data_IF_050445330090
#
_entry.id   IF_050445330090
#
_cell.length_a   1.000
_cell.length_b   1.000
_cell.length_c   1.000
_cell.angle_alpha   90.00
_cell.angle_beta   90.00
_cell.angle_gamma   90.00
#
_symmetry.space_group_name_H-M   'P 1'
#
loop_
_entity.id
_entity.type
_entity.pdbx_description
1 polymer ?
#
# COMPACT_ATOMS: atom_id res chain seq x y z
N UNK A 1 -23.12 -24.38 -6.51
CA UNK A 1 -21.59 -25.21 -6.01
C UNK A 1 -20.64 -24.36 -5.75
N UNK A 2 -20.04 -23.88 -4.69
CA UNK A 2 -18.87 -23.20 -3.82
C UNK A 2 -17.75 -22.63 -5.06
N UNK A 3 -17.04 -22.34 -5.18
CA UNK A 3 -16.16 -21.31 -5.57
C UNK A 3 -14.56 -22.60 -4.80
N UNK A 4 -13.42 -22.65 -5.67
CA UNK A 4 -12.78 -23.56 -5.12
C UNK A 4 -12.47 -22.89 -4.13
N UNK A 5 -11.65 -21.86 -3.73
CA UNK A 5 -12.06 -21.33 -2.32
C UNK A 5 -12.97 -21.43 -1.40
N UNK A 6 -13.48 -21.12 -1.84
CA UNK A 6 -14.80 -21.42 -0.90
C UNK A 6 -15.13 -22.70 -0.41
N UNK A 7 -14.84 -23.82 -1.52
CA UNK A 7 -14.65 -25.66 -1.29
C UNK A 7 -13.48 -25.36 0.15
N UNK A 8 -12.16 -24.97 -0.11
CA UNK A 8 -10.59 -25.46 0.57
C UNK A 8 -10.81 -24.35 2.20
N UNK A 9 -11.66 -23.63 2.18
CA UNK A 9 -11.95 -22.87 3.21
C UNK A 9 -12.59 -23.55 4.03
N UNK A 10 -14.07 -24.13 3.71
CA UNK A 10 -14.59 -25.56 4.39
C UNK A 10 -14.36 -26.34 4.44
N UNK A 11 -13.11 -26.92 3.87
CA UNK A 11 -12.53 -28.20 4.38
C UNK A 11 -12.02 -27.72 5.75
N UNK A 12 -11.21 -26.56 5.49
CA UNK A 12 -9.91 -26.65 6.71
C UNK A 12 -10.93 -26.79 7.91
N UNK A 13 -12.06 -25.76 8.00
CA UNK A 13 -12.81 -25.31 8.71
C UNK A 13 -13.46 -26.80 9.69
N UNK A 14 -13.74 -27.88 8.59
CA UNK A 14 -14.13 -29.10 9.23
C UNK A 14 -13.32 -30.10 9.92
N UNK A 15 -11.68 -30.06 9.28
CA UNK A 15 -10.59 -30.67 9.83
C UNK A 15 -10.43 -30.08 11.05
N UNK A 16 -10.41 -28.77 11.03
CA UNK A 16 -9.38 -28.42 12.11
C UNK A 16 -10.26 -27.07 13.28
N UNK A 17 -11.51 -26.91 12.90
CA UNK A 17 -12.23 -26.23 13.57
C UNK A 17 -12.39 -24.44 12.92
N UNK A 18 -12.77 -23.41 13.66
CA UNK A 18 -13.25 -22.17 13.18
C UNK A 18 -11.35 -21.91 12.82
N UNK A 19 -11.40 -21.25 11.76
CA UNK A 19 -10.13 -20.56 11.38
C UNK A 19 -9.66 -19.08 11.29
N UNK A 20 -8.52 -18.67 11.44
CA UNK A 20 -8.77 -17.18 11.44
C UNK A 20 -9.00 -16.07 10.59
N UNK A 21 -9.28 -14.93 10.52
CA UNK A 21 -9.48 -14.15 9.63
C UNK A 21 -8.38 -14.54 8.62
N UNK A 22 -6.96 -14.04 9.36
CA UNK A 22 -5.84 -13.78 8.27
C UNK A 22 -5.90 -15.22 7.59
N UNK A 23 -6.13 -16.52 7.88
CA UNK A 23 -6.34 -17.72 6.99
C UNK A 23 -7.22 -17.82 6.05
N UNK A 24 -8.35 -17.17 6.70
CA UNK A 24 -9.56 -16.59 5.49
C UNK A 24 -8.56 -16.46 4.17
N UNK A 25 -8.24 -15.09 4.49
CA UNK A 25 -7.78 -14.32 3.79
C UNK A 25 -6.49 -14.83 3.02
N UNK A 26 -5.33 -15.65 3.11
CA UNK A 26 -4.42 -16.42 2.86
C UNK A 26 -5.45 -17.11 1.37
N UNK A 27 -6.26 -17.92 1.69
CA UNK A 27 -7.10 -18.61 0.88
C UNK A 27 -7.63 -17.73 -0.14
N UNK A 28 -8.24 -16.47 0.06
CA UNK A 28 -9.37 -15.95 -0.23
C UNK A 28 -8.26 -14.68 -1.65
N UNK A 29 -7.20 -14.31 -0.95
CA UNK A 29 -6.75 -13.62 -1.86
C UNK A 29 -4.90 -13.77 -2.42
N UNK A 30 -4.93 -15.02 -2.04
CA UNK A 30 -3.31 -15.14 -2.47
C UNK A 30 -3.14 -17.46 -3.20
N UNK A 31 -4.25 -17.61 -2.04
CA UNK A 31 -3.59 -19.07 -2.51
C UNK A 31 -4.45 -19.55 -3.83
N UNK A 32 -4.56 -20.58 -4.14
CA UNK A 32 -4.88 -21.02 -5.71
C UNK A 32 -6.29 -20.80 -5.70
N UNK A 33 -6.55 -20.27 -6.73
CA UNK A 33 -8.28 -20.07 -7.23
C UNK A 33 -8.49 -18.27 -6.43
N UNK A 34 -7.51 -17.80 -5.48
CA UNK A 34 -7.68 -16.79 -5.04
C UNK A 34 -7.83 -14.97 -6.13
N UNK A 35 -7.92 -14.23 -5.23
CA UNK A 35 -8.14 -13.02 -6.20
C UNK A 35 -7.18 -12.66 -6.84
N UNK A 36 -5.84 -12.80 -6.07
CA UNK A 36 -4.72 -12.10 -6.55
C UNK A 36 -4.04 -12.95 -7.40
N UNK A 37 -4.25 -14.32 -7.92
CA UNK A 37 -3.45 -15.11 -8.72
C UNK A 37 -3.96 -14.61 -10.09
N UNK A 38 -5.29 -14.19 -10.49
CA UNK A 38 -5.67 -13.67 -11.86
C UNK A 38 -5.84 -12.70 -11.42
N UNK A 39 -5.61 -11.22 -11.06
CA UNK A 39 -5.71 -10.01 -10.50
C UNK A 39 -6.55 -9.45 -12.07
N UNK A 40 -7.53 -8.87 -11.86
CA UNK A 40 -7.98 -7.90 -12.81
C UNK A 40 -7.27 -7.00 -13.26
N UNK A 41 -6.17 -6.59 -13.39
CA UNK A 41 -5.53 -5.90 -14.13
C UNK A 41 -5.77 -4.70 -15.11
N UNK A 42 -6.08 -3.62 -15.10
CA UNK A 42 -6.33 -2.56 -16.57
C UNK A 42 -7.62 -1.62 -16.18
N UNK A 43 -8.04 -0.92 -17.05
CA UNK A 43 -8.97 0.06 -17.03
C UNK A 43 -10.65 -0.39 -16.47
N UNK A 44 -10.59 -2.25 -17.26
CA UNK A 44 -11.72 -2.77 -17.00
C UNK A 44 -11.59 -3.61 -15.57
N UNK A 45 -10.58 -3.45 -15.26
CA UNK A 45 -10.38 -4.14 -13.11
C UNK A 45 -10.48 -3.41 -12.46
N UNK A 46 -9.97 -4.30 -11.42
CA UNK A 46 -11.10 -3.80 -9.88
C UNK A 46 -9.79 -2.92 -9.07
N UNK A 47 -8.38 -2.44 -9.49
CA UNK A 47 -7.61 -2.30 -9.29
C UNK A 47 -6.83 -0.45 -9.50
N UNK A 48 -7.28 0.46 -9.19
CA UNK A 48 -6.63 2.05 -9.60
C UNK A 48 -5.89 2.50 -8.59
N UNK A 49 -4.85 1.95 -8.55
CA UNK A 49 -3.80 2.95 -7.53
C UNK A 49 -3.58 3.89 -7.72
N UNK A 50 -2.64 4.95 -6.93
CA UNK A 50 -2.13 6.25 -6.89
C UNK A 50 -1.35 6.40 -8.18
N UNK A 51 -0.18 5.13 -8.61
CA UNK A 51 0.53 5.14 -9.84
C UNK A 51 -0.96 4.98 -10.98
N UNK A 52 -1.85 4.52 -10.85
CA UNK A 52 -2.71 4.60 -12.44
C UNK A 52 -3.63 5.39 -12.40
N UNK A 53 -3.76 6.25 -11.45
CA UNK A 53 -4.63 7.55 -11.42
C UNK A 53 -4.03 8.46 -12.16
N UNK A 54 -2.52 8.72 -12.17
CA UNK A 54 -1.43 9.72 -13.37
C UNK A 54 -0.11 9.05 -12.85
N UNK A 55 0.90 9.38 -14.48
CA UNK A 55 1.92 9.77 -14.08
C UNK A 55 3.13 10.40 -13.01
N UNK A 56 2.39 11.90 -12.62
CA UNK A 56 2.74 12.11 -11.84
C UNK A 56 3.15 11.72 -10.74
N UNK A 57 2.59 10.91 -10.17
CA UNK A 57 2.21 9.98 -9.03
C UNK A 57 3.98 9.59 -8.81
N UNK A 58 4.02 8.40 -9.55
CA UNK A 58 5.17 8.33 -9.92
C UNK A 58 6.79 8.99 -10.05
N UNK A 59 6.55 10.06 -10.59
CA UNK A 59 7.65 11.08 -10.91
C UNK A 59 7.86 11.99 -9.37
N UNK A 60 6.63 11.98 -8.44
CA UNK A 60 6.87 12.47 -7.48
C UNK A 60 7.47 11.61 -6.30
N UNK A 61 7.47 10.57 -6.13
CA UNK A 61 8.04 9.21 -5.54
C UNK A 61 9.31 9.56 -5.77
N UNK A 62 9.60 9.60 -7.13
CA UNK A 62 10.90 9.86 -8.25
C UNK A 62 11.51 10.35 -7.39
N UNK A 63 11.12 12.19 -7.33
CA UNK A 63 12.13 12.47 -6.49
C UNK A 63 12.20 12.68 -5.21
N UNK A 64 11.15 12.05 -4.67
CA UNK A 64 11.38 11.44 -2.72
C UNK A 64 12.56 10.92 -2.71
N UNK A 65 12.50 9.71 -3.66
CA UNK A 65 13.59 8.34 -3.33
C UNK A 65 14.88 9.52 -3.84
N UNK A 66 14.94 10.20 -5.19
CA UNK A 66 16.35 10.85 -4.99
C UNK A 66 16.68 11.82 -3.87
N UNK A 67 15.69 12.55 -3.21
CA UNK A 67 16.36 12.91 -1.74
C UNK A 67 16.94 12.01 -0.68
N UNK A 68 16.10 10.38 -0.79
CA UNK A 68 16.71 9.73 -0.05
C UNK A 68 18.30 9.00 -0.43
N UNK A 69 18.68 9.19 -1.77
CA UNK A 69 19.70 8.50 -2.72
C UNK A 69 20.67 9.44 -2.38
N UNK A 70 20.27 10.88 -2.47
CA UNK A 70 21.48 11.66 -1.62
C UNK A 70 21.59 11.60 -0.75
N UNK A 71 20.73 11.60 0.78
CA UNK A 71 20.76 10.96 1.85
C UNK A 71 21.90 10.06 2.08
N UNK A 72 21.60 9.19 1.31
CA UNK A 72 22.17 7.92 1.54
C UNK A 72 23.80 8.08 1.27
N UNK A 73 24.41 9.20 0.55
CA UNK A 73 25.63 9.39 0.02
C UNK A 73 25.80 9.20 -1.42
N UNK A 74 24.67 9.10 -2.47
CA UNK A 74 24.44 8.89 -3.61
C UNK A 74 25.15 7.11 -4.31
N UNK A 75 25.08 6.22 -3.31
CA UNK A 75 25.23 4.92 -3.86
C UNK A 75 24.53 4.87 -5.48
N UNK A 76 25.77 3.77 -5.94
CA UNK A 76 25.57 3.21 -7.12
C UNK A 76 26.24 1.91 -7.69
N UNK A 77 24.62 0.48 -7.55
CA UNK A 77 23.69 1.22 -7.76
C UNK A 77 22.79 1.55 -7.01
N UNK A 78 21.79 2.55 -6.86
CA UNK A 78 20.69 2.85 -6.12
C UNK A 78 19.73 1.83 -6.06
N UNK A 79 19.50 0.86 -4.66
CA UNK A 79 18.77 -0.53 -4.56
C UNK A 79 17.54 0.19 -4.64
N UNK A 80 16.89 -0.09 -5.03
CA UNK A 80 15.22 -0.07 -5.18
C UNK A 80 14.38 -1.41 -5.21
N UNK A 81 13.67 -1.65 -4.28
CA UNK A 81 13.33 -2.72 -3.88
C UNK A 81 11.55 -2.40 -4.09
N UNK A 82 10.36 -2.75 -4.98
CA UNK A 82 9.31 -2.40 -4.55
C UNK A 82 8.30 -4.11 -4.63
N UNK A 83 7.93 -3.75 -3.12
CA UNK A 83 6.81 -4.95 -2.40
C UNK A 83 5.33 -5.07 -3.29
N UNK A 84 4.98 -5.56 -3.70
CA UNK A 84 3.29 -5.21 -4.11
C UNK A 84 3.43 -4.76 -5.45
N UNK A 85 4.38 -5.02 -6.56
CA UNK A 85 4.47 -4.17 -7.50
C UNK A 85 3.64 -4.13 -8.67
N UNK A 86 2.47 -4.92 -8.50
CA UNK A 86 1.70 -4.91 -9.24
C UNK A 86 1.89 -5.17 -10.90
N UNK A 87 1.09 -4.51 -11.69
CA UNK A 87 1.56 -4.64 -13.22
C UNK A 87 3.42 -3.81 -13.55
N UNK A 88 3.50 -2.98 -12.61
CA UNK A 88 4.89 -2.33 -12.88
C UNK A 88 4.53 -1.00 -13.38
N UNK A 89 3.11 -0.48 -13.01
CA UNK A 89 3.17 0.96 -13.66
C UNK A 89 3.97 1.78 -12.84
N UNK A 90 4.46 1.68 -11.22
CA UNK A 90 5.44 2.40 -10.93
C UNK A 90 6.58 2.38 -11.34
N UNK A 91 7.33 1.10 -11.34
CA UNK A 91 8.72 0.78 -11.88
C UNK A 91 9.17 1.60 -12.97
N UNK A 92 8.13 1.47 -14.07
CA UNK A 92 8.27 1.67 -15.48
C UNK A 92 8.81 3.33 -15.41
N UNK A 93 7.63 3.88 -14.79
CA UNK A 93 7.85 5.03 -14.47
C UNK A 93 8.61 5.67 -13.56
N UNK A 94 9.34 5.04 -12.53
CA UNK A 94 10.71 5.15 -11.74
C UNK A 94 12.03 5.08 -12.56
N UNK A 95 11.92 4.05 -13.55
CA UNK A 95 13.09 3.99 -14.15
C UNK A 95 13.17 4.86 -15.38
N UNK A 96 12.54 5.36 -15.70
CA UNK A 96 12.22 6.09 -16.66
C UNK A 96 13.06 8.09 -16.36
N UNK A 97 12.34 8.13 -15.18
CA UNK A 97 12.75 9.01 -14.41
C UNK A 97 14.28 8.96 -13.92
N UNK A 98 14.99 8.06 -13.24
CA UNK A 98 16.31 7.80 -13.04
C UNK A 98 16.88 7.86 -13.74
N UNK A 99 16.53 7.12 -14.60
CA UNK A 99 17.76 7.35 -16.54
C UNK A 99 17.63 8.50 -17.12
N UNK A 100 16.80 9.42 -16.89
CA UNK A 100 16.84 11.18 -16.86
C UNK A 100 17.62 11.90 -16.39
N UNK A 101 17.55 11.45 -14.93
CA UNK A 101 18.19 12.09 -14.08
C UNK A 101 19.34 11.31 -13.77
N UNK A 102 20.05 10.42 -14.71
CA UNK A 102 21.75 9.56 -14.50
C UNK A 102 21.90 8.88 -13.21
N UNK A 103 20.61 8.76 -12.58
CA UNK A 103 20.75 7.68 -11.41
C UNK A 103 20.71 6.55 -11.63
N UNK A 104 21.82 5.82 -11.58
CA UNK A 104 22.57 4.06 -11.36
C UNK A 104 21.04 3.38 -10.58
N UNK A 105 20.56 2.23 -11.22
CA UNK A 105 18.92 1.77 -10.16
C UNK A 105 19.45 0.36 -10.31
N UNK A 106 19.63 -0.27 -9.36
CA UNK A 106 19.02 -1.77 -9.71
C UNK A 106 17.84 -1.85 -8.74
N UNK A 107 16.48 -2.38 -9.68
CA UNK A 107 15.09 -1.98 -9.58
C UNK A 107 14.77 -4.04 -8.99
N UNK A 108 14.45 -4.18 -8.06
CA UNK A 108 13.76 -5.53 -7.86
C UNK A 108 12.10 -4.71 -7.97
N UNK A 109 11.01 -6.18 -8.26
CA UNK A 109 10.09 -6.19 -8.30
C UNK A 109 9.56 -7.25 -7.24
N UNK A 110 8.89 -7.32 -6.02
CA UNK A 110 8.80 -8.34 -5.20
C UNK A 110 7.14 -8.60 -5.32
N UNK A 111 6.32 -9.83 -5.78
CA UNK A 111 5.22 -10.12 -6.13
C UNK A 111 5.15 -11.74 -5.71
N UNK A 112 4.04 -11.97 -4.92
CA UNK A 112 3.35 -13.61 -4.57
C UNK A 112 2.95 -14.08 -6.05
N UNK A 113 2.57 -13.61 -6.19
CA UNK A 113 1.65 -14.10 -7.59
C UNK A 113 2.89 -14.36 -8.94
N UNK A 114 3.49 -15.98 -9.32
CA UNK A 114 4.17 -16.52 -9.97
C UNK A 114 3.91 -15.69 -11.64
N UNK A 115 2.64 -15.78 -11.66
CA UNK A 115 2.15 -14.94 -12.99
C UNK A 115 2.77 -13.40 -13.06
N UNK A 116 2.77 -13.04 -12.38
CA UNK A 116 2.85 -11.53 -12.05
C UNK A 116 4.31 -11.01 -11.90
N UNK A 117 5.12 -11.74 -11.16
CA UNK A 117 6.38 -12.07 -11.15
C UNK A 117 7.07 -12.08 -12.73
N UNK A 118 6.69 -13.11 -13.33
CA UNK A 118 7.12 -13.40 -14.70
C UNK A 118 6.85 -12.07 -15.63
N UNK A 119 5.76 -11.39 -15.55
CA UNK A 119 5.03 -10.21 -16.30
C UNK A 119 6.43 -9.43 -15.91
N UNK A 120 6.19 -8.99 -14.42
CA UNK A 120 7.04 -8.44 -14.16
C UNK A 120 8.49 -7.86 -14.92
N UNK A 121 9.44 -9.26 -14.91
CA UNK A 121 10.54 -9.40 -15.21
C UNK A 121 11.11 -9.33 -16.82
N UNK A 122 9.67 -8.92 -17.16
CA UNK A 122 9.63 -8.67 -18.68
C UNK A 122 10.05 -7.20 -18.77
N UNK A 123 9.97 -6.33 -18.29
CA UNK A 123 10.06 -4.95 -18.08
C UNK A 123 11.93 -4.60 -18.11
N UNK A 124 12.35 -4.46 -18.83
CA UNK A 124 13.79 -3.91 -19.02
C UNK A 124 14.43 -2.98 -17.98
N UNK A 125 15.49 -3.82 -16.99
CA UNK A 125 16.06 -2.97 -15.83
C UNK A 125 15.21 -3.73 -14.20
N UNK A 126 14.23 -4.83 -14.74
CA UNK A 126 13.25 -4.99 -13.39
C UNK A 126 13.97 -6.73 -12.94
N UNK A 127 14.32 -6.95 -12.04
CA UNK A 127 14.31 -8.34 -11.58
C UNK A 127 12.86 -8.71 -10.79
N UNK A 128 12.73 -9.62 -10.81
CA UNK A 128 11.49 -10.31 -9.94
C UNK A 128 11.83 -11.13 -9.00
N UNK A 129 11.23 -11.06 -7.82
CA UNK A 129 11.42 -12.40 -6.44
C UNK A 129 10.27 -12.63 -5.96
N UNK A 130 10.17 -13.69 -5.64
CA UNK A 130 8.49 -14.04 -5.04
C UNK A 130 8.20 -13.40 -3.66
N UNK A 131 9.49 -12.89 -2.94
CA UNK A 131 9.37 -12.61 -1.26
C UNK A 131 10.72 -11.86 -1.23
N UNK A 132 10.83 -10.96 0.23
CA UNK A 132 11.31 -9.96 0.45
C UNK A 132 12.92 -10.40 0.86
N UNK A 133 12.86 -11.60 1.65
CA UNK A 133 13.97 -12.74 1.80
C UNK A 133 14.82 -12.59 0.91
N UNK A 134 14.07 -13.00 -0.32
CA UNK A 134 14.76 -13.26 -1.58
C UNK A 134 15.49 -12.56 -2.67
N UNK A 135 15.37 -10.95 -1.86
CA UNK A 135 15.93 -9.87 -2.42
C UNK A 135 17.58 -9.97 -1.80
N UNK A 136 17.53 -10.45 -0.46
CA UNK A 136 18.90 -10.17 0.15
C UNK A 136 19.11 -8.93 0.77
N UNK A 137 20.24 -8.35 1.50
CA UNK A 137 20.44 -7.16 2.23
C UNK A 137 20.20 -6.15 1.26
N UNK A 138 19.67 -5.49 1.39
CA UNK A 138 19.53 -3.96 0.66
C UNK A 138 20.65 -3.31 1.46
N UNK A 139 21.99 -2.63 0.58
CA UNK A 139 22.73 -2.06 0.89
C UNK A 139 22.38 -0.40 0.32
N UNK A 140 22.45 1.04 1.02
CA UNK A 140 22.20 2.16 0.41
C UNK A 140 21.70 2.10 -0.71
N UNK A 141 20.10 1.79 -0.33
CA UNK A 141 18.70 1.91 -0.78
C UNK A 141 17.45 2.43 -0.53
N UNK A 142 16.44 1.80 -0.97
CA UNK A 142 14.70 2.07 -0.32
C UNK A 142 14.06 1.08 -1.00
N UNK A 143 13.15 0.33 0.13
CA UNK A 143 12.35 -0.49 -0.22
C UNK A 143 10.81 0.47 -0.07
N UNK A 144 10.14 0.34 -0.87
CA UNK A 144 8.54 0.56 -1.30
C UNK A 144 7.29 -0.26 -1.41
N UNK A 145 6.56 -0.17 -0.55
CA UNK A 145 5.02 -0.67 -0.01
C UNK A 145 3.93 0.44 -0.43
N UNK A 146 3.65 0.35 -1.89
CA UNK A 146 2.16 1.18 -2.34
C UNK A 146 1.11 0.44 -1.94
N UNK A 147 0.03 0.43 -1.13
CA UNK A 147 -1.29 0.49 -1.00
C UNK A 147 -1.06 -1.63 -0.79
N UNK A 148 -0.15 -1.98 -0.07
CA UNK A 148 0.00 -3.40 -0.01
C UNK A 148 -0.54 -3.66 1.49
N UNK A 149 -0.25 -2.92 2.61
CA UNK A 149 -0.51 -3.13 4.01
C UNK A 149 -2.29 -3.40 4.58
N UNK A 150 -2.86 -2.59 3.48
CA UNK A 150 -4.37 -2.57 3.64
C UNK A 150 -5.19 -4.38 3.38
N UNK A 151 -4.16 -4.89 2.25
CA UNK A 151 -4.94 -6.35 2.13
C UNK A 151 -3.62 -7.76 2.68
N UNK A 152 -2.59 -7.21 3.70
CA UNK A 152 -2.27 -8.25 3.84
C UNK A 152 -2.99 -8.49 5.44
N UNK A 153 -2.90 -10.29 5.41
CA UNK A 153 -3.52 -11.19 5.99
C UNK A 153 -3.87 -10.16 7.96
N UNK A 154 -4.77 -10.10 8.11
CA UNK A 154 -4.84 -9.62 9.47
C UNK A 154 -6.02 -10.44 10.10
N UNK A 155 -5.91 -10.36 11.80
CA UNK A 155 -6.64 -10.90 12.71
C UNK A 155 -7.69 -10.27 13.18
N UNK A 156 -8.65 -10.49 13.81
CA UNK A 156 -10.21 -9.23 14.25
C UNK A 156 -10.76 -9.87 14.98
N UNK A 157 -11.04 -8.69 16.91
CA UNK A 157 -11.01 -8.57 17.94
C UNK A 157 -12.04 -7.93 17.92
N UNK A 158 -13.00 -8.48 18.78
CA UNK A 158 -13.82 -7.84 20.12
C UNK A 158 -13.50 -7.38 21.41
N UNK A 159 -13.87 -6.89 21.80
CA UNK A 159 -13.84 -6.10 23.48
C UNK A 159 -15.11 -6.57 23.83
N UNK A 160 -15.09 -7.92 25.15
CA UNK A 160 -16.24 -8.49 25.88
C UNK A 160 -15.71 -7.99 27.17
N UNK A 161 -16.16 -8.42 28.04
CA UNK A 161 -15.42 -8.27 29.64
C UNK A 161 -13.80 -8.26 29.44
N UNK A 162 -13.52 -9.40 28.20
CA UNK A 162 -11.66 -9.48 27.92
C UNK A 162 -12.18 -9.35 26.23
N UNK A 163 -10.59 -9.20 25.80
CA UNK A 163 -10.72 -9.33 24.22
C UNK A 163 -11.23 -10.68 23.66
N UNK A 164 -11.90 -11.22 22.84
CA UNK A 164 -11.97 -12.05 21.88
C UNK A 164 -11.72 -12.17 20.41
N UNK A 165 -10.89 -13.05 19.88
CA UNK A 165 -10.62 -13.19 18.44
C UNK A 165 -12.23 -14.12 17.66
N UNK A 166 -12.26 -12.97 16.81
CA UNK A 166 -12.94 -13.17 15.96
C UNK A 166 -12.90 -14.30 14.54
N UNK A 167 -13.43 -15.37 14.64
CA UNK A 167 -12.87 -16.60 13.68
C UNK A 167 -13.96 -17.12 12.57
N UNK A 168 -13.41 -17.48 11.69
CA UNK A 168 -14.24 -17.98 10.64
C UNK A 168 -14.92 -19.40 10.94
N UNK A 169 -16.15 -19.80 11.21
CA UNK A 169 -17.06 -21.27 11.31
C UNK A 169 -17.52 -21.75 10.19
N UNK A 170 -18.54 -22.55 10.70
CA UNK A 170 -19.47 -22.82 9.26
C UNK A 170 -20.89 -23.39 10.61
N UNK A 171 -21.91 -22.87 9.89
CA UNK A 171 -23.34 -22.94 10.19
C UNK A 171 -23.70 -23.08 9.00
N UNK A 172 -23.80 -24.84 9.07
CA UNK A 172 -24.21 -25.99 7.57
C UNK A 172 -22.98 -25.75 6.84
N UNK A 173 -23.17 -24.76 5.41
CA UNK A 173 -22.66 -24.78 4.71
C UNK A 173 -21.63 -23.15 4.73
N UNK A 174 -22.80 -22.01 5.44
CA UNK A 174 -22.40 -21.01 5.40
C UNK A 174 -20.96 -21.04 6.05
N UNK A 175 -20.62 -19.77 5.83
CA UNK A 175 -19.27 -19.26 6.78
C UNK A 175 -19.95 -18.41 7.62
N UNK A 176 -19.82 -18.21 9.15
CA UNK A 176 -20.09 -17.42 9.73
C UNK A 176 -18.85 -16.80 10.84
N UNK A 177 -19.14 -15.63 11.18
CA UNK A 177 -17.92 -15.24 12.26
C UNK A 177 -18.67 -15.93 13.34
N UNK A 178 -17.08 -16.46 14.27
CA UNK A 178 -17.18 -17.16 15.82
C UNK A 178 -16.65 -16.40 16.84
N UNK A 179 -16.65 -16.24 17.74
CA UNK A 179 -15.80 -15.70 18.80
C UNK A 179 -14.94 -17.38 19.38
N UNK A 180 -14.03 -16.67 19.42
CA UNK A 180 -12.38 -17.52 20.79
C UNK A 180 -12.11 -17.05 21.44
N UNK A 181 -11.60 -17.34 22.18
CA UNK A 181 -10.43 -16.83 22.97
C UNK A 181 -9.83 -15.91 22.76
N UNK A 182 -9.06 -14.96 22.75
CA UNK A 182 -8.34 -14.04 21.90
C UNK A 182 -6.44 -14.33 22.33
N UNK A 183 -5.89 -15.19 21.53
CA UNK A 183 -4.06 -15.33 22.33
C UNK A 183 -3.78 -14.29 22.84
N UNK A 184 -3.13 -15.01 23.55
CA UNK A 184 -1.89 -13.93 24.42
C UNK A 184 -1.14 -13.22 23.45
N UNK A 185 -0.88 -13.81 22.04
CA UNK A 185 0.44 -12.96 21.08
C UNK A 185 -0.64 -11.88 20.63
N UNK A 186 -2.17 -11.73 20.83
CA UNK A 186 -2.87 -10.65 20.45
C UNK A 186 -3.00 -9.94 21.33
N UNK A 187 -3.24 -10.04 22.32
CA UNK A 187 -3.61 -9.24 23.77
C UNK A 187 -2.78 -8.00 23.61
N UNK A 188 -1.50 -8.46 23.81
CA UNK A 188 0.01 -7.07 23.83
C UNK A 188 -0.21 -6.15 22.44
N UNK A 189 -1.51 -6.28 21.29
CA UNK A 189 -1.32 -5.61 20.34
C UNK A 189 -2.85 -5.17 20.22
N UNK A 190 -3.74 -5.91 20.38
CA UNK A 190 -5.39 -5.23 20.97
C UNK A 190 -4.91 -3.19 21.27
N UNK A 191 -5.66 -2.51 20.99
CA UNK A 191 -5.90 -0.72 21.10
C UNK A 191 -6.59 -1.06 21.91
N UNK A 192 -6.61 0.39 22.51
CA UNK A 192 -7.80 0.59 23.50
C UNK A 192 -8.87 0.28 22.47
N UNK A 193 -9.87 -0.46 23.21
CA UNK A 193 -11.35 -0.36 22.62
C UNK A 193 -12.40 0.08 24.21
N UNK A 194 -13.66 0.07 23.49
CA UNK A 194 -14.94 -0.11 24.46
C UNK A 194 -15.60 -0.86 23.88
N UNK A 195 -16.64 -1.48 24.96
CA UNK A 195 -17.16 -2.79 25.09
C UNK A 195 -17.88 -3.13 23.30
N UNK A 196 -17.50 -4.12 23.17
CA UNK A 196 -18.79 -4.45 21.77
C UNK A 196 -17.82 -3.59 20.55
N UNK A 197 -16.77 -2.90 20.54
CA UNK A 197 -15.50 -2.17 19.63
C UNK A 197 -14.65 -3.24 19.14
N UNK A 198 -14.81 -3.86 17.98
CA UNK A 198 -13.52 -4.83 17.15
C UNK A 198 -12.77 -3.76 17.01
N UNK A 199 -11.68 -4.60 16.77
CA UNK A 199 -10.21 -3.69 16.25
C UNK A 199 -9.70 -5.11 15.29
N UNK A 200 -8.87 -4.66 14.17
CA UNK A 200 -7.75 -5.44 13.11
C UNK A 200 -6.81 -5.43 13.54
N UNK A 201 -5.65 -6.76 13.82
CA UNK A 201 -4.73 -6.57 14.25
C UNK A 201 -3.85 -6.98 13.35
N UNK A 202 -2.80 -6.45 12.26
CA UNK A 202 -2.68 -6.34 11.16
C UNK A 202 -0.93 -7.51 10.80
N UNK A 203 -1.18 -8.79 11.24
CA UNK A 203 -0.42 -9.80 11.55
C UNK A 203 0.63 -10.17 10.26
N UNK A 204 -0.27 -9.57 9.40
CA UNK A 204 0.97 -9.83 7.88
C UNK A 204 1.60 -8.82 7.68
N UNK A 205 1.39 -7.48 7.61
CA UNK A 205 2.01 -6.45 8.11
C UNK A 205 2.87 -6.39 8.97
N UNK A 206 2.86 -6.81 10.22
CA UNK A 206 3.96 -7.25 11.17
C UNK A 206 4.71 -7.88 11.04
N UNK A 207 4.52 -8.72 10.09
CA UNK A 207 5.69 -10.08 9.85
C UNK A 207 6.15 -9.56 8.44
N UNK A 208 5.83 -9.10 7.19
CA UNK A 208 6.06 -8.05 6.62
C UNK A 208 7.53 -6.70 6.89
N UNK A 209 6.83 -6.03 7.85
CA UNK A 209 7.86 -5.11 9.05
C UNK A 209 9.02 -6.26 9.45
N UNK A 210 9.50 -7.42 9.88
CA UNK A 210 10.05 -8.08 10.68
C UNK A 210 11.00 -8.46 9.52
N UNK A 211 10.25 -9.04 7.97
CA UNK A 211 11.37 -9.28 6.71
C UNK A 211 11.71 -7.79 6.44
N UNK A 212 11.07 -6.82 6.21
CA UNK A 212 11.87 -5.78 6.01
C UNK A 212 12.71 -4.70 6.83
N UNK A 213 13.01 -5.27 8.05
CA UNK A 213 14.32 -5.01 8.73
C UNK A 213 15.59 -6.05 8.47
N UNK A 214 14.72 -7.26 8.69
CA UNK A 214 16.31 -8.03 8.26
C UNK A 214 16.67 -7.67 6.72
N UNK A 215 15.93 -7.73 5.93
CA UNK A 215 16.51 -7.25 4.52
C UNK A 215 17.13 -5.87 4.42
N UNK A 216 16.48 -4.79 5.01
CA UNK A 216 16.86 -3.67 4.55
C UNK A 216 18.54 -3.10 5.48
N UNK A 217 19.83 -3.51 5.18
CA UNK A 217 20.59 -3.48 5.72
C UNK A 217 21.32 -1.78 6.02
N UNK A 218 21.20 -1.25 4.91
CA UNK A 218 21.16 0.58 5.36
C UNK A 218 20.67 0.94 4.22
N UNK A 219 19.36 1.52 4.56
CA UNK A 219 18.42 2.35 3.49
C UNK A 219 17.18 3.12 4.51
N UNK A 220 16.25 3.64 3.72
CA UNK A 220 15.26 3.95 4.44
C UNK A 220 14.05 2.51 3.11
N UNK A 221 13.12 2.64 4.07
CA UNK A 221 11.64 2.55 3.53
C UNK A 221 10.67 3.16 3.44
N UNK A 222 9.87 3.48 2.20
CA UNK A 222 8.62 3.93 1.96
C UNK A 222 7.39 3.40 2.34
N UNK A 223 6.39 3.63 3.35
CA UNK A 223 4.90 2.60 2.98
C UNK A 223 4.00 3.58 2.76
N UNK A 224 3.40 3.61 2.29
CA UNK A 224 2.16 4.01 1.29
C UNK A 224 1.10 3.26 1.53
N UNK A 225 0.21 3.90 2.35
CA UNK A 225 -1.39 2.68 2.37
C UNK A 225 -2.37 3.90 3.69
N UNK A 226 -3.78 3.22 3.22
CA UNK A 226 -4.82 3.76 3.94
C UNK A 226 -4.40 3.29 5.32
N UNK A 227 -4.08 4.52 6.23
CA UNK A 227 -4.47 3.99 7.74
C UNK A 227 -4.70 5.27 8.68
N UNK A 228 -4.51 4.95 9.81
CA UNK A 228 -4.41 6.18 10.73
C UNK A 228 -3.19 5.30 11.60
N UNK A 229 -3.08 6.39 12.35
CA UNK A 229 -1.79 6.29 13.68
C UNK A 229 -1.86 5.68 15.03
N UNK A 230 -3.11 5.75 15.13
CA UNK A 230 -3.75 5.11 16.41
C UNK A 230 -5.13 4.63 16.34
N UNK A 231 -5.68 3.45 17.29
CA UNK A 231 -7.03 3.37 16.97
C UNK A 231 -7.26 2.11 16.59
N UNK A 232 -8.82 1.21 16.03
CA UNK A 232 -8.93 0.45 15.97
C UNK A 232 -8.26 -0.39 14.72
N UNK A 233 -7.56 0.36 13.93
CA UNK A 233 -7.78 -0.04 12.34
C UNK A 233 -8.93 0.05 12.16
N UNK A 234 -9.11 0.23 10.72
CA UNK A 234 -10.18 0.42 9.70
C UNK A 234 -11.00 -0.98 9.93
N UNK A 235 -12.63 -0.60 9.51
CA UNK A 235 -13.45 -1.66 9.39
C UNK A 235 -13.27 -2.62 7.90
N UNK A 236 -13.54 -3.84 7.75
CA UNK A 236 -13.25 -4.64 7.06
C UNK A 236 -14.13 -4.44 5.72
N UNK A 237 -13.59 -4.25 4.99
CA UNK A 237 -14.39 -4.36 3.60
C UNK A 237 -13.87 -5.21 2.12
N UNK A 238 -14.96 -5.37 1.97
CA UNK A 238 -14.63 -6.45 0.37
C UNK A 238 -14.83 -5.26 -0.89
N UNK A 239 -13.75 -4.85 -1.72
CA UNK A 239 -14.09 -4.27 -3.17
C UNK A 239 -14.23 -5.83 -4.20
N UNK A 240 -15.81 -5.48 -4.94
CA UNK A 240 -15.74 -6.22 -6.51
C UNK A 240 -16.26 -4.96 -7.01
N UNK A 241 -15.70 -4.76 -8.59
CA UNK A 241 -16.66 -3.52 -9.41
C UNK A 241 -16.67 -2.67 -9.10
N UNK A 242 -15.64 -2.10 -8.44
CA UNK A 242 -15.88 -0.42 -7.90
C UNK A 242 -16.75 -0.27 -6.45
N UNK A 243 -17.78 -1.10 -6.13
CA UNK A 243 -18.73 -1.85 -5.39
C UNK A 243 -17.93 -2.27 -3.77
N UNK A 244 -18.51 -2.06 -2.90
CA UNK A 244 -18.02 -2.51 -1.45
C UNK A 244 -19.09 -3.17 -1.46
N UNK A 245 -18.48 -4.33 -0.97
CA UNK A 245 -19.33 -5.89 -0.23
C UNK A 245 -19.82 -6.24 0.65
N UNK A 246 -21.35 -5.89 0.99
CA UNK A 246 -22.26 -6.46 2.29
C UNK A 246 -21.03 -7.49 3.63
N UNK A 247 -20.95 -8.59 3.17
CA UNK A 247 -20.22 -9.23 3.53
C UNK A 247 -19.00 -10.46 2.45
N UNK A 248 -18.02 -10.37 3.50
CA UNK A 248 -16.89 -10.77 2.89
C UNK A 248 -16.74 -12.37 2.99
N UNK A 249 -17.53 -12.99 3.53
CA UNK A 249 -17.77 -14.13 3.81
C UNK A 249 -18.60 -15.21 2.57
N UNK A 250 -19.36 -14.28 2.07
CA UNK A 250 -20.54 -15.02 0.76
C UNK A 250 -20.04 -15.68 0.08
N UNK A 251 -18.79 -14.84 -0.75
CA UNK A 251 -18.20 -15.30 -1.74
C UNK A 251 -16.48 -15.33 -2.03
N UNK A 252 -15.86 -16.01 -0.84
CA UNK A 252 -14.75 -16.06 -0.84
C UNK A 252 -14.11 -15.86 -2.32
N UNK A 253 -12.85 -15.38 -1.80
CA UNK A 253 -12.18 -15.29 -3.40
C UNK A 253 -12.76 -13.81 -4.60
N UNK A 254 -13.77 -13.80 -4.64
CA UNK A 254 -14.66 -13.07 -5.67
C UNK A 254 -14.29 -11.61 -5.72
N UNK A 255 -13.37 -10.98 -4.45
CA UNK A 255 -13.24 -9.80 -4.00
C UNK A 255 -12.09 -9.04 -3.18
N UNK A 256 -11.54 -8.05 -3.77
CA UNK A 256 -10.10 -7.70 -2.90
C UNK A 256 -10.51 -7.22 -1.42
N UNK A 257 -9.97 -7.95 -0.19
CA UNK A 257 -10.40 -7.92 1.16
C UNK A 257 -9.58 -7.00 1.91
N UNK A 258 -9.92 -5.42 2.10
CA UNK A 258 -9.30 -5.09 2.70
C UNK A 258 -9.44 -4.24 4.31
N UNK A 259 -8.66 -3.64 4.99
CA UNK A 259 -8.54 -3.04 6.02
C UNK A 259 -7.96 -1.82 6.50
N UNK A 260 -8.77 -0.87 7.00
CA UNK A 260 -7.16 0.65 7.30
C UNK A 260 -6.11 0.01 8.13
N UNK A 261 -5.20 0.18 7.97
CA UNK A 261 -3.65 -0.16 8.38
C UNK A 261 -3.86 0.86 9.81
N UNK A 262 -3.30 0.44 10.87
CA UNK A 262 -2.49 0.51 12.34
C UNK A 262 -1.42 0.79 11.66
N UNK A 263 -0.84 2.32 11.44
CA UNK A 263 0.73 2.41 11.12
C UNK A 263 1.01 2.75 12.72
N UNK A 264 0.54 2.72 13.60
CA UNK A 264 1.57 3.07 15.25
C UNK A 264 2.18 1.71 15.36
N UNK A 265 0.92 0.64 15.21
CA UNK A 265 1.83 -0.62 15.21
C UNK A 265 2.56 -0.84 14.31
N UNK A 266 2.65 -0.72 12.77
CA UNK A 266 3.80 -1.21 12.35
C UNK A 266 5.10 0.14 12.78
N UNK A 267 5.16 1.17 13.04
CA UNK A 267 5.94 2.10 13.35
C UNK A 267 6.96 1.61 14.72
N UNK A 268 5.61 1.23 16.03
CA UNK A 268 6.16 0.10 17.00
C UNK A 268 7.06 -0.94 16.72
N UNK A 269 6.58 -1.71 15.87
CA UNK A 269 7.53 -2.85 15.25
C UNK A 269 8.34 -2.59 14.37
N UNK A 270 8.70 -2.00 13.46
CA UNK A 270 9.79 -1.23 13.02
C UNK A 270 10.55 -1.24 14.33
N UNK A 271 10.88 -0.04 15.18
CA UNK A 271 11.23 -0.06 17.01
C UNK A 271 12.07 -1.09 17.02
N UNK A 272 10.73 -2.15 17.38
CA UNK A 272 11.41 -3.37 18.25
C UNK A 272 12.20 -4.10 17.22
N UNK A 273 12.69 -3.74 15.81
CA UNK A 273 13.48 -4.46 14.63
C UNK A 273 14.66 -3.56 14.66
N UNK A 274 14.38 -2.98 15.31
CA UNK A 274 16.03 -1.63 15.59
C UNK A 274 15.97 -0.31 14.52
N UNK A 275 14.58 -0.57 13.52
CA UNK A 275 14.27 0.57 12.74
C UNK A 275 14.18 1.70 13.18
N UNK A 276 14.72 3.20 12.95
CA UNK A 276 14.10 4.62 13.07
C UNK A 276 12.51 4.45 12.17
N UNK A 277 11.80 5.58 12.79
CA UNK A 277 10.60 5.69 12.10
C UNK A 277 10.00 7.07 12.46
N UNK A 278 9.47 7.78 11.20
CA UNK A 278 9.41 9.47 11.09
C UNK A 278 7.45 9.86 11.30
N UNK A 279 7.69 10.53 11.57
CA UNK A 279 6.07 11.24 11.90
C UNK A 279 5.17 10.86 10.51
N UNK A 280 4.13 9.71 10.54
CA UNK A 280 3.35 10.13 9.20
C UNK A 280 2.83 10.90 8.68
N UNK A 281 2.85 11.53 7.63
CA UNK A 281 2.23 12.75 6.71
C UNK A 281 1.06 11.97 5.84
N UNK A 282 0.01 13.16 5.52
CA UNK A 282 -0.68 12.54 4.40
C UNK A 282 -0.33 13.16 3.30
N UNK A 283 -0.61 11.82 2.39
CA UNK A 283 -0.30 12.20 0.30
C UNK A 283 -0.10 13.17 0.17
N UNK A 284 -1.00 13.71 0.29
CA UNK A 284 -1.69 15.42 -0.41
C UNK A 284 -0.60 15.97 0.04
N UNK A 285 0.11 16.66 1.38
CA UNK A 285 1.35 17.25 1.63
C UNK A 285 2.71 16.54 1.35
N UNK A 286 2.58 15.34 1.13
CA UNK A 286 4.01 14.80 1.34
C UNK A 286 3.79 15.57 -0.55
N UNK A 287 3.15 14.96 -1.72
CA UNK A 287 2.95 15.19 -2.76
C UNK A 287 3.30 16.64 -3.52
N UNK A 288 2.52 17.35 -2.49
CA UNK A 288 2.46 18.90 -2.21
C UNK A 288 4.42 19.41 -2.23
N UNK A 289 4.43 18.90 -1.51
CA UNK A 289 6.58 19.33 -0.68
C UNK A 289 7.29 18.09 -1.46
N UNK A 290 6.85 17.74 -2.65
CA UNK A 290 7.77 16.89 -3.59
C UNK A 290 7.55 17.74 -4.94
N UNK A 291 6.52 18.85 -5.43
CA UNK A 291 6.49 19.51 -6.05
C UNK A 291 5.01 19.66 -7.21
N UNK A 292 4.36 19.13 -6.52
CA UNK A 292 2.99 18.43 -7.32
C UNK A 292 2.22 20.10 -7.48
N UNK A 293 2.15 21.02 -7.09
CA UNK A 293 1.77 22.65 -7.27
C UNK A 293 2.65 23.12 -8.93
N UNK A 294 4.44 23.00 -8.77
CA UNK A 294 4.81 23.34 -9.56
C UNK A 294 4.30 22.75 -10.96
N UNK A 295 4.26 21.30 -11.03
CA UNK A 295 3.37 20.28 -11.88
C UNK A 295 2.29 20.77 -12.26
N UNK A 296 1.43 20.99 -11.77
CA UNK A 296 0.09 21.76 -12.20
C UNK A 296 0.04 22.74 -12.74
N UNK A 297 0.60 23.55 -12.14
CA UNK A 297 1.05 24.68 -12.88
C UNK A 297 1.18 25.34 -14.02
N UNK A 298 2.59 24.11 -14.45
CA UNK A 298 3.11 23.42 -15.68
C UNK A 298 2.32 23.32 -16.76
N UNK A 299 1.55 22.51 -16.02
CA UNK A 299 0.27 21.88 -17.37
C UNK A 299 -0.76 22.69 -17.32
N UNK A 300 -0.88 23.64 -16.72
CA UNK A 300 -1.78 24.69 -17.13
C UNK A 300 -1.19 25.82 -18.16
N UNK A 301 -0.28 25.84 -17.82
CA UNK A 301 0.29 26.90 -19.17
C UNK A 301 1.05 26.04 -20.42
N UNK A 302 1.26 24.59 -20.64
CA UNK A 302 1.00 23.57 -21.34
C UNK A 302 -0.08 23.68 -22.11
N UNK A 303 -1.37 23.51 -21.41
CA UNK A 303 -2.63 23.68 -21.91
C UNK A 303 -2.99 24.99 -22.47
N UNK A 304 -2.56 25.93 -22.02
CA UNK A 304 -2.83 27.22 -23.04
C UNK A 304 -2.11 27.17 -24.24
N UNK A 305 -0.82 27.39 -24.37
CA UNK A 305 -0.11 26.87 -25.03
C UNK A 305 -1.01 26.23 -26.10
N UNK A 306 -1.38 25.16 -26.13
CA UNK A 306 -1.53 24.14 -26.77
C UNK A 306 -3.11 24.32 -27.98
N UNK A 307 -3.98 25.26 -26.61
CA UNK A 307 -5.10 25.94 -27.43
C UNK A 307 -4.61 27.36 -28.20
N UNK A 308 -3.59 27.95 -27.93
CA UNK A 308 -2.99 29.17 -28.51
C UNK A 308 -2.65 28.35 -29.84
N UNK A 309 -1.95 27.71 -29.80
CA UNK A 309 -1.35 27.04 -31.47
C UNK A 309 -2.49 26.10 -32.11
N UNK A 310 -3.33 25.78 -31.50
CA UNK A 310 -4.60 25.24 -31.81
C UNK A 310 -4.23 23.31 -32.25
N UNK A 311 -3.71 22.85 -30.94
CA UNK A 311 -3.82 22.07 -30.37
C UNK A 311 -4.70 21.18 -29.98
N UNK A 312 -6.24 21.80 -29.54
CA UNK A 312 -7.42 21.57 -29.19
C UNK A 312 -7.73 20.46 -28.62
N UNK A 313 -7.13 19.33 -29.33
CA UNK A 313 -7.32 17.81 -28.64
C UNK A 313 -6.33 17.55 -27.41
N UNK A 314 -5.23 17.77 -27.65
CA UNK A 314 -4.39 17.73 -26.89
C UNK A 314 -4.25 18.83 -25.35
N UNK A 315 -4.89 19.81 -25.55
CA UNK A 315 -5.40 20.84 -24.32
C UNK A 315 -6.29 19.64 -23.54
N UNK A 316 -7.54 19.33 -24.20
CA UNK A 316 -8.28 18.65 -23.69
C UNK A 316 -7.80 17.80 -22.74
N UNK A 317 -6.98 16.69 -23.28
CA UNK A 317 -6.35 15.69 -22.40
C UNK A 317 -5.17 16.38 -21.91
N UNK A 318 -4.96 16.95 -21.53
CA UNK A 318 -3.98 17.89 -20.66
C UNK A 318 -4.88 18.31 -19.76
N UNK A 319 -6.17 18.99 -19.92
CA UNK A 319 -7.23 19.40 -18.96
C UNK A 319 -7.57 18.07 -18.11
N UNK A 320 -7.59 17.09 -19.19
CA UNK A 320 -8.62 16.04 -18.03
C UNK A 320 -7.59 15.02 -17.18
N UNK A 321 -6.05 15.14 -17.71
CA UNK A 321 -5.40 14.42 -16.85
C UNK A 321 -4.71 15.32 -15.58
N UNK A 322 -4.84 16.61 -15.44
CA UNK A 322 -4.49 17.61 -14.42
C UNK A 322 -6.07 17.14 -13.65
N UNK A 323 -7.27 17.39 -13.94
CA UNK A 323 -8.35 17.09 -13.42
C UNK A 323 -7.98 15.73 -12.32
N UNK A 324 -7.88 14.67 -12.94
CA UNK A 324 -7.47 13.57 -12.56
C UNK A 324 -6.03 13.48 -11.32
N UNK A 325 -5.07 14.11 -12.03
CA UNK A 325 -3.79 13.31 -10.79
C UNK A 325 -4.58 14.57 -9.32
N UNK A 326 -6.02 15.77 -9.62
CA UNK A 326 -6.33 16.47 -7.95
C UNK A 326 -6.54 15.46 -7.43
N UNK A 327 -6.99 13.96 -7.83
CA UNK A 327 -7.11 13.26 -6.69
C UNK A 327 -6.19 12.75 -5.96
N UNK A 328 -5.23 12.48 -6.29
CA UNK A 328 -3.83 12.23 -5.50
C UNK A 328 -3.43 13.34 -4.68
N UNK A 329 -4.42 14.41 -4.56
CA UNK A 329 -4.09 15.43 -3.25
C UNK A 329 -5.32 15.75 -2.68
N UNK A 330 -6.41 15.61 -3.37
CA UNK A 330 -7.80 15.70 -2.46
C UNK A 330 -8.01 14.78 -1.46
N UNK A 331 -7.95 15.56 0.37
CA UNK A 331 -8.06 14.59 0.99
C UNK A 331 -9.35 13.49 1.34
N UNK A 332 -10.22 14.04 0.58
CA UNK A 332 -11.68 12.86 0.95
C UNK A 332 -11.34 12.03 -0.49
N UNK A 333 -10.19 11.56 -1.32
CA UNK A 333 -9.38 10.82 -1.83
C UNK A 333 -8.83 10.26 -1.67
N UNK A 334 -7.50 10.20 -2.36
CA UNK A 334 -6.36 9.49 -2.38
C UNK A 334 -5.37 10.45 -1.38
N UNK A 335 -5.37 11.55 -1.53
CA UNK A 335 -4.80 12.82 -0.40
C UNK A 335 -4.94 11.79 0.67
N UNK A 336 -6.13 11.32 1.11
CA UNK A 336 -6.33 11.02 2.58
C UNK A 336 -5.04 9.71 2.71
N UNK A 337 -4.36 9.18 2.25
CA UNK A 337 -3.25 8.17 2.30
C UNK A 337 -2.19 8.47 3.08
N UNK A 338 -1.75 7.82 4.00
CA UNK A 338 -0.78 8.25 4.97
C UNK A 338 0.70 7.47 4.42
N UNK A 339 1.96 8.32 3.94
CA UNK A 339 3.40 7.87 3.85
C UNK A 339 4.22 7.88 5.05
N UNK A 340 4.04 6.52 5.80
CA UNK A 340 4.91 6.43 6.87
C UNK A 340 6.45 5.78 6.20
N UNK A 341 7.78 6.84 6.57
CA UNK A 341 8.73 6.48 6.30
C UNK A 341 9.34 5.70 7.43
N UNK A 342 10.37 4.85 7.08
CA UNK A 342 11.21 4.00 8.37
C UNK A 342 12.86 4.25 7.69
N UNK A 343 13.95 4.12 8.48
CA UNK A 343 15.56 3.78 8.46
C UNK A 343 16.19 2.92 8.84
N UNK A 344 16.86 2.55 8.29
CA UNK A 344 17.98 1.92 9.76
C UNK A 344 18.80 3.69 10.53
N UNK A 345 19.12 2.51 11.41
CA UNK A 345 19.22 4.27 12.41
C UNK A 345 20.50 4.74 11.92
N UNK A 346 20.67 6.37 12.30
CA UNK A 346 21.85 7.30 11.90
C UNK A 346 21.84 7.66 10.79
N UNK A 347 20.61 7.14 10.08
CA UNK A 347 20.14 8.06 8.69
C UNK A 347 19.66 9.68 9.02
N UNK A 348 19.41 10.40 8.45
CA UNK A 348 18.79 11.51 8.54
C UNK A 348 17.51 11.81 8.27
N UNK A 349 16.05 12.20 8.78
CA UNK A 349 15.47 12.72 8.20
C UNK A 349 15.47 13.53 6.94
N UNK A 350 14.68 13.27 5.73
CA UNK A 350 15.02 13.65 3.97
C UNK A 350 14.09 14.97 4.15
N UNK A 351 14.98 16.11 3.20
CA UNK A 351 13.98 17.22 3.53
C UNK A 351 12.83 17.66 3.08
N UNK A 352 12.23 16.58 1.88
CA UNK A 352 11.10 16.70 1.31
C UNK A 352 9.95 16.38 2.64
N UNK A 353 10.44 15.23 3.81
CA UNK A 353 9.70 15.11 5.20
C UNK A 353 9.05 16.14 5.72
N UNK A 354 10.00 16.91 6.18
CA UNK A 354 9.88 17.78 6.72
C UNK A 354 9.21 19.36 6.29
N UNK A 355 9.42 19.53 4.80
CA UNK A 355 8.24 20.78 4.25
C UNK A 355 7.27 19.35 3.90
N UNK A 356 7.09 18.07 3.92
CA UNK A 356 5.25 17.79 4.04
C UNK A 356 4.91 18.19 5.36
N UNK A 357 5.25 18.26 6.97
CA UNK A 357 4.94 18.42 8.01
C UNK A 357 4.10 20.13 7.83
N UNK A 358 5.42 20.72 7.26
CA UNK A 358 4.88 22.11 7.49
C UNK A 358 3.86 22.15 6.23
N UNK A 359 3.55 21.82 4.98
CA UNK A 359 2.90 21.90 4.43
C UNK A 359 1.65 21.14 5.15
N UNK A 360 1.57 20.21 6.18
CA UNK A 360 0.38 19.10 6.59
C UNK A 360 -0.25 20.19 7.79
N UNK A 361 0.84 21.02 8.80
CA UNK A 361 -0.10 22.30 9.29
C UNK A 361 -0.86 22.85 8.59
N UNK A 362 -0.62 23.54 7.32
CA UNK A 362 -1.66 24.47 6.80
C UNK A 362 -2.77 23.69 6.14
N UNK A 363 -3.37 24.59 5.64
CA UNK A 363 -4.58 24.07 5.21
C UNK A 363 -4.58 23.37 3.89
N UNK A 364 -5.26 22.07 4.16
CA UNK A 364 -5.19 20.92 3.02
C UNK A 364 -5.75 21.91 1.03
N UNK A 365 -5.36 21.34 0.73
CA UNK A 365 -5.65 22.22 -1.01
C UNK A 365 -7.56 22.05 -1.12
N UNK A 366 -8.13 22.95 -1.41
CA UNK A 366 -9.69 22.56 -1.29
C UNK A 366 -9.72 22.42 -2.26
N UNK A 367 -10.78 21.55 -2.39
CA UNK A 367 -11.49 20.99 -3.31
C UNK A 367 -12.30 21.57 -4.37
N UNK A 368 -12.49 23.26 -3.78
CA UNK A 368 -13.06 23.85 -4.34
C UNK A 368 -12.43 24.56 -5.99
N UNK A 369 -12.17 24.02 -7.12
CA UNK A 369 -11.71 24.17 -7.96
C UNK A 369 -12.68 24.01 -9.02
N UNK A 370 -13.44 23.88 -9.37
CA UNK A 370 -14.75 23.39 -10.27
C UNK A 370 -15.38 24.89 -10.65
N UNK A 371 -14.60 25.35 -11.18
CA UNK A 371 -15.32 26.86 -12.06
C UNK A 371 -14.37 27.01 -13.21
#
# INVERSE_FOLDING_TARGET
>A
MGTEVGRRIRQAIRERGPITFAELMEHALYGPGGFYERPPVGVEGHFVTSPHVHPVFSRLVGAGLEELWVELGRPRPFAIVEVGAGDGTLARELLRGFARGGIDVAYTAVEVSAGARRALSTIAGVRGAGSLPEVGPVEGGAVLANELLDNLPFRRVRLREVPVEIRVGLDGERLIEVETPCPDELAGLVPPLGPGDEAVIPVGALAFVDELADTLARGYALLIDYGATEGPGGAVHGYRGHRVLADVLEEPGSADITAGVNLGLIARRAGERGLAHFAPVPQWSALVALGFEEWARSELARQTELLDTGHGLDAVRAWEGRGRARLLVDPGALGGLRWLLLSTPGLPEPPWLERARSAGAARPPSAAGVE
#
